data_IF_601577901001
#
_entry.id   IF_601577901001
#
_cell.length_a   1.000
_cell.length_b   1.000
_cell.length_c   1.000
_cell.angle_alpha   90.00
_cell.angle_beta   90.00
_cell.angle_gamma   90.00
#
_symmetry.space_group_name_H-M   'P 1'
#
loop_
_entity.id
_entity.type
_entity.pdbx_description
1 polymer ?
#
# COMPACT_ATOMS: atom_id res chain seq x y z
N UNK A 1 -8.14 -8.03 23.70
CA UNK A 1 -8.72 -7.20 23.02
C UNK A 1 -9.46 -5.63 23.40
N UNK A 2 -9.89 -5.80 24.64
CA UNK A 2 -10.63 -4.87 24.90
C UNK A 2 -9.42 -3.64 25.10
N UNK A 3 -8.19 -4.12 25.97
CA UNK A 3 -7.42 -3.06 26.57
C UNK A 3 -6.83 -2.39 25.26
N UNK A 4 -6.92 -2.75 23.51
CA UNK A 4 -6.18 -2.57 22.77
C UNK A 4 -7.29 -1.36 22.29
N UNK A 5 -8.36 -1.47 22.05
CA UNK A 5 -9.33 -1.47 21.52
C UNK A 5 -9.70 0.06 22.35
N UNK A 6 -9.79 -0.18 23.62
CA UNK A 6 -9.77 1.50 24.74
C UNK A 6 -8.68 2.50 24.13
N UNK A 7 -7.49 1.77 23.81
CA UNK A 7 -6.29 2.54 23.67
C UNK A 7 -6.41 3.01 22.17
N UNK A 8 -6.96 2.65 21.37
CA UNK A 8 -6.57 3.39 20.13
C UNK A 8 -7.97 4.17 19.70
N UNK A 9 -9.03 3.86 20.10
CA UNK A 9 -10.40 4.65 20.88
C UNK A 9 -10.02 6.52 21.31
N UNK A 10 -8.87 6.14 22.00
CA UNK A 10 -8.25 7.15 23.18
C UNK A 10 -7.49 8.16 22.77
N UNK A 11 -6.63 7.48 21.41
CA UNK A 11 -5.61 7.98 20.44
C UNK A 11 -5.76 7.72 18.84
N UNK A 12 -6.75 8.10 18.18
CA UNK A 12 -7.38 8.38 17.16
C UNK A 12 -6.12 8.69 15.95
N UNK A 13 -5.39 9.23 15.96
CA UNK A 13 -4.11 9.46 15.25
C UNK A 13 -3.07 8.01 15.03
N UNK A 14 -3.01 7.52 15.92
CA UNK A 14 -2.22 6.23 16.01
C UNK A 14 -3.08 5.32 14.70
N UNK A 15 -3.70 4.77 14.89
CA UNK A 15 -4.58 3.71 13.97
C UNK A 15 -4.10 4.64 12.31
N UNK A 16 -4.26 5.56 12.24
CA UNK A 16 -3.96 6.42 10.96
C UNK A 16 -1.99 6.74 10.11
N UNK A 17 -1.49 6.73 11.46
CA UNK A 17 -0.12 7.17 11.58
C UNK A 17 0.32 5.42 10.67
N UNK A 18 -0.29 4.47 11.77
CA UNK A 18 -0.04 2.49 11.37
C UNK A 18 0.04 2.47 9.83
N UNK A 19 -1.16 2.59 9.01
CA UNK A 19 -1.31 2.99 7.61
C UNK A 19 -0.90 3.35 7.03
N UNK A 20 -0.34 4.61 7.09
CA UNK A 20 0.62 5.47 6.40
C UNK A 20 2.09 5.05 6.39
N UNK A 21 2.30 4.57 7.13
CA UNK A 21 3.94 3.61 7.71
C UNK A 21 3.55 2.51 6.69
N UNK A 22 2.53 2.06 6.90
CA UNK A 22 2.46 0.49 6.57
C UNK A 22 2.55 0.57 4.91
N UNK A 23 2.14 1.64 4.63
CA UNK A 23 1.92 2.34 2.74
C UNK A 23 3.59 2.06 2.29
N UNK A 24 4.53 2.80 2.99
CA UNK A 24 5.61 3.24 2.71
C UNK A 24 6.63 1.38 2.99
N UNK A 25 6.12 1.35 3.82
CA UNK A 25 6.38 -0.63 4.45
C UNK A 25 6.42 -1.25 3.19
N UNK A 26 5.17 -1.63 3.05
CA UNK A 26 4.48 -2.67 1.80
C UNK A 26 5.62 -2.26 0.23
N UNK A 27 5.73 -1.13 0.36
CA UNK A 27 6.02 -0.14 -1.32
C UNK A 27 7.33 -0.25 -1.32
N UNK A 28 8.41 -0.24 -0.08
CA UNK A 28 9.78 -0.71 0.01
C UNK A 28 9.88 -2.18 -0.10
N UNK A 29 9.32 -3.21 0.91
CA UNK A 29 9.47 -4.70 0.66
C UNK A 29 9.01 -5.64 -0.59
N UNK A 30 8.07 -5.04 -0.93
CA UNK A 30 7.38 -5.85 -2.20
C UNK A 30 7.92 -5.72 -3.29
N UNK A 31 7.70 -4.26 -3.88
CA UNK A 31 8.64 -3.50 -4.93
C UNK A 31 10.23 -4.24 -5.62
N UNK A 32 10.23 -5.13 -6.78
CA UNK A 32 8.95 -4.54 -8.08
C UNK A 32 8.21 -5.75 -8.32
N UNK A 33 7.41 -5.79 -9.26
CA UNK A 33 6.81 -7.02 -9.94
C UNK A 33 7.49 -7.71 -11.35
N UNK A 34 8.61 -7.20 -11.33
CA UNK A 34 9.80 -7.96 -12.12
C UNK A 34 10.96 -7.80 -11.40
N UNK A 35 11.61 -9.23 -11.60
CA UNK A 35 12.83 -9.61 -11.02
C UNK A 35 14.20 -10.04 -11.75
N UNK A 36 15.10 -10.20 -11.62
CA UNK A 36 16.51 -10.99 -12.06
C UNK A 36 15.74 -12.22 -12.56
N UNK A 37 14.64 -13.20 -12.31
CA UNK A 37 14.46 -14.49 -11.92
C UNK A 37 13.24 -14.28 -13.15
N UNK A 38 12.30 -13.80 -12.91
CA UNK A 38 11.19 -13.74 -13.58
C UNK A 38 11.02 -12.68 -13.83
N UNK A 39 9.93 -12.47 -15.15
CA UNK A 39 9.56 -11.31 -15.92
C UNK A 39 8.14 -10.87 -15.02
N UNK A 40 7.65 -11.56 -14.30
CA UNK A 40 6.25 -11.21 -13.46
C UNK A 40 6.79 -11.82 -12.05
N UNK A 41 6.51 -11.94 -11.18
CA UNK A 41 6.83 -12.52 -9.54
C UNK A 41 5.52 -12.50 -9.08
N UNK A 42 4.32 -13.72 -9.04
CA UNK A 42 3.09 -14.15 -8.48
C UNK A 42 3.57 -13.42 -7.06
N UNK A 43 3.99 -14.27 -6.17
CA UNK A 43 4.43 -14.03 -4.89
C UNK A 43 3.91 -12.69 -4.84
N UNK A 44 4.73 -12.00 -5.08
CA UNK A 44 4.81 -10.71 -5.10
C UNK A 44 3.56 -9.54 -5.25
N UNK A 45 3.05 -10.23 -6.24
CA UNK A 45 1.88 -9.78 -6.96
C UNK A 45 0.35 -10.42 -5.78
N UNK A 46 0.33 -11.67 -5.34
CA UNK A 46 -0.10 -12.04 -4.78
C UNK A 46 -0.30 -10.97 -2.97
N UNK A 47 0.91 -10.81 -2.41
CA UNK A 47 1.53 -9.67 -1.52
C UNK A 47 0.94 -8.49 -1.65
N UNK A 48 1.07 -7.95 -2.93
CA UNK A 48 0.31 -6.45 -3.12
C UNK A 48 -1.07 -6.59 -2.97
N UNK A 49 -1.65 -7.69 -3.93
CA UNK A 49 -3.27 -7.76 -3.54
C UNK A 49 -3.72 -8.15 -2.10
N UNK A 50 -2.79 -8.50 -1.13
CA UNK A 50 -2.75 -8.80 -0.15
C UNK A 50 -2.81 -7.64 1.15
N UNK A 51 -1.80 -6.62 1.00
CA UNK A 51 -0.94 -5.93 1.57
C UNK A 51 -1.87 -4.84 1.04
N UNK A 52 -2.49 -4.20 0.26
CA UNK A 52 -3.46 -3.15 -0.54
C UNK A 52 -3.89 -3.45 -0.17
N UNK A 53 -4.96 -4.21 -0.22
CA UNK A 53 -6.16 -4.70 -0.31
C UNK A 53 -6.60 -4.44 1.29
N UNK A 54 -5.61 -4.81 2.74
CA UNK A 54 -5.76 -4.27 4.23
C UNK A 54 -5.62 -2.93 3.99
N UNK A 55 -4.46 -2.44 3.36
CA UNK A 55 -4.57 -0.35 3.45
C UNK A 55 -5.89 -0.17 2.86
N UNK A 56 -6.62 -0.76 1.82
CA UNK A 56 -8.33 0.07 1.56
C UNK A 56 -8.99 -0.14 2.34
N UNK A 57 -9.07 -1.71 3.23
CA UNK A 57 -9.78 -1.97 4.47
C UNK A 57 -9.91 -0.41 5.39
N UNK A 58 -8.23 -0.27 5.92
CA UNK A 58 -7.76 0.30 7.24
C UNK A 58 -8.63 2.13 6.70
N UNK A 59 -8.32 2.47 5.37
CA UNK A 59 -8.90 3.36 4.51
C UNK A 59 -10.17 3.77 5.28
N UNK A 60 -10.84 3.12 4.74
CA UNK A 60 -12.46 2.86 4.51
C UNK A 60 -12.43 3.17 6.41
N UNK A 61 -12.37 2.06 7.04
CA UNK A 61 -12.55 2.27 8.44
C UNK A 61 -12.21 3.25 9.02
N UNK A 62 -10.96 4.02 9.02
CA UNK A 62 -10.26 5.54 9.28
C UNK A 62 -11.49 6.50 8.97
N UNK A 63 -11.68 6.87 7.37
CA UNK A 63 -11.50 7.99 6.89
C UNK A 63 -13.09 7.92 6.10
N UNK A 64 -13.81 6.58 6.51
CA UNK A 64 -15.08 6.74 5.95
C UNK A 64 -15.31 7.18 4.46
N UNK A 65 -16.33 7.76 4.22
CA UNK A 65 -17.02 7.66 2.98
C UNK A 65 -17.00 9.10 1.91
N UNK A 66 -16.49 9.12 0.91
CA UNK A 66 -15.68 10.36 -0.32
C UNK A 66 -15.06 10.96 -0.08
N UNK A 67 -13.52 9.65 0.41
CA UNK A 67 -12.23 10.28 0.65
C UNK A 67 -11.51 9.22 -0.55
N UNK A 68 -12.12 9.22 -1.97
CA UNK A 68 -11.60 8.51 -3.02
C UNK A 68 -9.95 8.95 -3.01
N UNK A 69 -10.13 10.80 -3.66
CA UNK A 69 -8.84 11.12 -4.13
C UNK A 69 -8.19 11.35 -3.22
N UNK A 70 -8.24 11.62 -1.71
CA UNK A 70 -7.21 10.96 -0.78
C UNK A 70 -6.76 9.60 -0.71
N UNK A 71 -7.32 8.73 -0.50
CA UNK A 71 -6.48 7.18 -0.99
C UNK A 71 -5.71 7.34 -1.76
N UNK A 72 -5.71 7.40 -3.02
CA UNK A 72 -5.26 7.44 -4.81
C UNK A 72 -4.13 8.42 -4.09
N UNK A 73 -4.42 9.79 -3.90
CA UNK A 73 -2.85 10.83 -3.86
C UNK A 73 -2.34 9.89 -2.71
N UNK A 74 -2.41 9.55 -1.41
CA UNK A 74 -2.23 9.19 -0.40
C UNK A 74 -0.97 7.86 -0.83
N UNK A 75 -1.74 6.67 -1.37
CA UNK A 75 -1.35 5.69 -1.51
C UNK A 75 -0.20 5.89 -2.62
N UNK A 76 -0.59 6.41 -3.37
CA UNK A 76 0.48 7.21 -5.09
C UNK A 76 2.02 7.73 -4.12
N UNK A 77 1.82 9.03 -3.22
CA UNK A 77 3.10 9.42 -2.92
C UNK A 77 3.57 8.83 -1.86
N UNK A 78 3.18 8.09 -0.87
CA UNK A 78 3.60 7.06 -0.19
C UNK A 78 4.47 5.75 -0.65
N UNK A 79 3.57 5.17 -1.45
CA UNK A 79 4.35 3.90 -2.01
C UNK A 79 5.31 4.32 -3.14
N UNK A 80 5.49 5.81 -3.63
CA UNK A 80 6.91 6.37 -4.42
C UNK A 80 7.88 6.53 -2.94
N UNK A 81 7.50 7.00 -1.69
CA UNK A 81 8.66 7.01 -0.92
C UNK A 81 8.97 5.66 -0.44
N UNK A 82 7.91 4.46 -0.35
CA UNK A 82 8.97 3.16 -0.17
C UNK A 82 9.51 3.09 -1.24
N UNK A 83 9.44 3.36 -2.80
CA UNK A 83 9.83 2.83 -3.64
C UNK A 83 11.53 3.66 -3.06
N UNK A 84 11.61 4.72 -3.04
CA UNK A 84 13.00 5.25 -2.20
C UNK A 84 13.85 5.18 -1.49
N UNK A 85 12.61 4.21 -0.93
CA UNK A 85 13.86 3.70 0.94
C UNK A 85 14.09 1.87 0.24
N UNK A 86 13.49 1.68 -0.92
CA UNK A 86 14.14 0.14 -1.44
C UNK A 86 15.43 0.63 -2.13
N UNK A 87 15.37 2.23 -3.23
CA UNK A 87 16.67 2.25 -4.00
C UNK A 87 17.58 2.70 -2.62
N UNK A 88 17.76 3.22 -1.98
CA UNK A 88 18.74 3.50 -0.82
C UNK A 88 19.40 1.89 -0.16
N UNK A 89 18.78 1.27 0.00
CA UNK A 89 18.89 -0.72 0.51
C UNK A 89 19.19 -1.17 -0.14
N UNK A 90 19.06 -1.26 -1.66
CA UNK A 90 19.90 -1.97 -3.06
C UNK A 90 21.08 -1.25 -3.38
N UNK A 91 21.40 0.21 -2.73
CA UNK A 91 22.12 0.86 -3.37
C UNK A 91 23.53 0.36 -3.97
N UNK A 92 24.08 0.51 -5.14
CA UNK A 92 25.52 -0.81 -5.14
C UNK A 92 24.70 -1.94 -5.44
N UNK A 93 23.70 -2.88 -5.69
CA UNK A 93 23.59 -3.68 -5.82
C UNK A 93 23.03 -4.15 -7.14
N UNK A 94 23.44 -5.13 -7.99
CA UNK A 94 23.02 -5.45 -9.21
C UNK A 94 21.41 -5.74 -9.36
N UNK A 95 20.43 -5.87 -8.20
CA UNK A 95 18.93 -5.92 -7.66
C UNK A 95 18.78 -4.56 -7.94
N UNK A 96 19.43 -3.42 -7.79
CA UNK A 96 19.07 -2.39 -7.99
C UNK A 96 18.55 -1.79 -9.49
N UNK A 97 19.62 -2.36 -10.22
CA UNK A 97 19.67 -1.63 -11.83
C UNK A 97 18.78 -2.54 -12.06
N UNK A 98 18.03 -3.90 -12.01
CA UNK A 98 17.32 -4.47 -12.50
C UNK A 98 15.85 -4.38 -12.05
N UNK A 99 15.94 -4.13 -10.79
CA UNK A 99 14.63 -3.82 -9.75
C UNK A 99 14.23 -2.60 -10.30
N UNK A 100 14.76 -1.22 -10.46
CA UNK A 100 14.06 -0.14 -10.79
C UNK A 100 14.50 0.41 -12.44
N UNK A 101 13.61 -0.56 -13.37
CA UNK A 101 13.61 -0.26 -14.60
C UNK A 101 11.85 0.54 -14.98
N UNK A 102 12.06 1.11 -15.75
CA UNK A 102 10.92 2.20 -16.27
C UNK A 102 9.49 1.72 -15.92
N UNK A 103 9.72 0.58 -16.57
CA UNK A 103 8.52 -0.59 -16.57
C UNK A 103 7.77 -0.92 -14.99
N UNK A 104 8.56 -1.62 -14.37
CA UNK A 104 8.84 -1.82 -12.70
C UNK A 104 7.96 -0.88 -12.31
N UNK A 105 9.18 0.65 -12.22
CA UNK A 105 8.59 1.81 -11.28
C UNK A 105 7.06 2.39 -11.65
N UNK A 106 6.69 2.20 -12.91
CA UNK A 106 5.35 3.04 -13.56
C UNK A 106 4.45 2.10 -13.56
N UNK A 107 4.80 0.78 -13.49
CA UNK A 107 3.57 -0.51 -13.34
C UNK A 107 3.49 -0.51 -11.78
N UNK A 108 4.36 -0.51 -11.15
CA UNK A 108 3.76 -0.66 -9.37
C UNK A 108 3.28 0.83 -8.74
N UNK A 109 3.47 1.86 -9.20
CA UNK A 109 3.11 3.06 -8.95
C UNK A 109 2.27 3.10 -9.22
N UNK A 110 1.24 2.78 -10.74
CA UNK A 110 -0.13 3.10 -10.88
C UNK A 110 -0.68 1.98 -10.77
N UNK A 111 -0.65 0.96 -10.50
CA UNK A 111 -1.42 -0.43 -9.95
C UNK A 111 -1.79 -1.23 -8.25
N UNK A 112 -0.61 -0.24 -7.45
CA UNK A 112 -0.47 -0.14 -6.20
C UNK A 112 -1.97 0.64 -5.96
N UNK A 113 -1.78 2.28 -5.97
CA UNK A 113 -3.08 2.91 -6.12
C UNK A 113 -4.69 2.23 -6.08
N UNK A 114 -4.36 2.45 -7.74
CA UNK A 114 -5.62 1.91 -8.07
C UNK A 114 -5.92 0.80 -7.68
N UNK A 115 -5.45 -0.45 -7.14
CA UNK A 115 -5.94 -1.68 -6.08
C UNK A 115 -6.40 -0.92 -4.84
N UNK A 116 -5.71 -0.24 -4.43
CA UNK A 116 -5.88 0.40 -3.06
C UNK A 116 -7.34 1.20 -2.68
N UNK A 117 -7.99 2.30 -3.92
CA UNK A 117 -8.90 2.40 -4.20
C UNK A 117 -9.92 1.60 -4.55
N UNK A 118 -9.50 0.43 -5.57
CA UNK A 118 -10.70 -0.19 -5.61
C UNK A 118 -11.07 -0.98 -4.19
N UNK A 119 -10.11 -1.68 -3.40
CA UNK A 119 -10.47 -2.10 -2.56
C UNK A 119 -11.55 -1.00 -1.42
N UNK A 120 -11.05 -0.13 -1.38
CA UNK A 120 -11.55 0.93 -0.45
C UNK A 120 -12.91 1.19 -1.02
N UNK A 121 -13.26 1.04 -2.23
CA UNK A 121 -14.04 1.35 -2.49
C UNK A 121 -15.62 0.29 -2.26
N UNK A 122 -15.05 -0.71 -2.52
CA UNK A 122 -15.72 -2.18 -2.31
C UNK A 122 -16.09 -2.16 -1.15
N UNK A 123 -14.84 -2.13 -0.06
CA UNK A 123 -15.48 -1.70 1.44
C UNK A 123 -16.48 -1.00 1.76
N UNK A 124 -16.17 0.25 1.04
CA UNK A 124 -17.69 1.50 1.83
C UNK A 124 -19.11 0.86 1.04
N UNK A 125 -19.07 0.35 -0.03
CA UNK A 125 -19.87 0.28 -0.82
C UNK A 125 -21.08 -1.34 -0.17
N UNK A 126 -20.05 -2.40 0.30
CA UNK A 126 -20.55 -3.29 0.90
C UNK A 126 -20.56 -3.45 2.64
N UNK A 127 -19.64 -3.05 2.71
CA UNK A 127 -19.53 -3.03 4.35
C UNK A 127 -20.02 -2.38 5.54
N UNK A 128 -19.50 -0.76 4.52
CA UNK A 128 -19.90 0.26 5.49
C UNK A 128 -21.90 0.95 5.02
N UNK A 129 -21.93 0.62 3.71
CA UNK A 129 -23.25 0.98 3.44
C UNK A 129 -24.56 0.21 4.22
N UNK A 130 -24.23 -0.68 3.93
CA UNK A 130 -24.98 -1.52 4.64
C UNK A 130 -25.00 -1.37 6.16
N UNK A 131 -24.29 -1.06 6.67
CA UNK A 131 -24.78 -0.83 8.47
C UNK A 131 -25.38 0.98 8.62
#
# INVERSE_FOLDING_TARGET
MKKLRLYLDNHPKVPKKIILEYIIFAGCLIFPFANERSSFDFDKAYLVIASYGIIGLGFAGIYGINKEKFVYIASFILTGFGMICRYFLEYGEVSNIVNFTLFNIISYLLVTPILTLISYQFIIKYLLKKN
#
